data_IF_426188730774
#
_entry.id   IF_426188730774
#
_cell.length_a   1.000
_cell.length_b   1.000
_cell.length_c   1.000
_cell.angle_alpha   90.00
_cell.angle_beta   90.00
_cell.angle_gamma   90.00
#
_symmetry.space_group_name_H-M   'P 1'
#
loop_
_entity.id
_entity.type
_entity.pdbx_description
1 polymer ?
#
# COMPACT_ATOMS: atom_id res chain seq x y z
N UNK A 1 -5.59 2.82 -26.35
CA UNK A 1 -5.92 2.21 -25.33
C UNK A 1 -6.45 2.90 -24.14
N UNK A 2 -7.36 1.64 -23.24
CA UNK A 2 -7.77 2.29 -22.31
C UNK A 2 -6.73 2.94 -21.23
N UNK A 3 -7.26 4.47 -20.53
CA UNK A 3 -6.65 4.75 -19.41
C UNK A 3 -6.65 4.49 -18.09
N UNK A 4 -5.80 5.07 -17.03
CA UNK A 4 -6.47 5.16 -15.71
C UNK A 4 -7.74 5.35 -15.42
N UNK A 5 -8.04 6.50 -16.39
CA UNK A 5 -9.41 7.45 -16.03
C UNK A 5 -10.51 6.73 -16.54
N UNK A 6 -10.40 5.51 -16.62
CA UNK A 6 -11.34 3.81 -17.72
C UNK A 6 -11.89 3.74 -16.61
N UNK A 7 -10.53 3.09 -15.42
CA UNK A 7 -11.02 2.33 -14.30
C UNK A 7 -12.48 2.85 -13.61
N UNK A 8 -13.61 2.09 -13.31
CA UNK A 8 -14.36 1.79 -12.65
C UNK A 8 -14.52 1.49 -10.98
N UNK A 9 -14.31 2.23 -10.19
CA UNK A 9 -14.42 1.55 -8.95
C UNK A 9 -16.28 1.46 -7.91
N UNK A 10 -16.44 0.14 -7.96
CA UNK A 10 -18.22 -0.52 -7.61
C UNK A 10 -17.93 -1.05 -6.31
N UNK A 11 -18.94 -0.98 -5.02
CA UNK A 11 -19.05 -1.79 -3.87
C UNK A 11 -19.44 -3.30 -4.68
N UNK A 12 -18.52 -4.30 -4.07
CA UNK A 12 -18.58 -5.77 -4.44
C UNK A 12 -19.02 -6.59 -3.28
N UNK A 13 -19.51 -7.85 -3.16
CA UNK A 13 -19.63 -8.81 -2.04
C UNK A 13 -18.57 -9.54 -1.65
N UNK A 14 -18.10 -9.79 -0.56
CA UNK A 14 -17.27 -10.48 -0.08
C UNK A 14 -16.49 -11.47 -0.69
N UNK A 15 -17.67 -12.46 -1.08
CA UNK A 15 -17.53 -13.48 -2.07
C UNK A 15 -16.95 -13.09 -3.64
N UNK A 16 -16.99 -12.27 -3.72
CA UNK A 16 -16.37 -11.36 -5.42
C UNK A 16 -14.95 -11.15 -4.71
N UNK A 17 -15.04 -10.15 -3.27
CA UNK A 17 -13.17 -9.92 -2.71
C UNK A 17 -12.69 -11.35 -2.83
N UNK A 18 -13.20 -12.07 -2.04
CA UNK A 18 -12.29 -13.30 -1.37
C UNK A 18 -11.58 -13.83 -2.23
N UNK A 19 -11.82 -14.26 -3.32
CA UNK A 19 -11.12 -15.34 -4.27
C UNK A 19 -10.18 -14.23 -4.78
N UNK A 20 -9.97 -12.83 -5.20
CA UNK A 20 -9.62 -12.03 -5.83
C UNK A 20 -8.71 -11.87 -5.11
N UNK A 21 -8.79 -11.49 -3.53
CA UNK A 21 -7.38 -11.40 -2.32
C UNK A 21 -6.48 -11.98 -2.29
N UNK A 22 -7.40 -14.21 -2.11
CA UNK A 22 -6.20 -14.70 -2.40
C UNK A 22 -5.91 -15.21 -3.53
N UNK A 23 -5.66 -15.14 -4.78
CA UNK A 23 -5.11 -14.89 -5.72
C UNK A 23 -4.17 -13.88 -5.78
N UNK A 24 -4.52 -12.45 -5.62
CA UNK A 24 -3.29 -11.55 -6.41
C UNK A 24 -2.37 -10.71 -4.81
N UNK A 25 -3.02 -10.99 -3.73
CA UNK A 25 -2.19 -9.83 -2.47
C UNK A 25 -1.41 -11.22 -2.06
N UNK A 26 0.09 -10.43 -2.15
CA UNK A 26 1.36 -11.10 -1.67
C UNK A 26 1.21 -11.98 -0.22
N UNK A 27 0.21 -11.34 0.78
CA UNK A 27 -0.04 -12.73 1.36
C UNK A 27 -1.04 -14.06 1.45
N UNK A 28 -1.94 -13.79 0.75
CA UNK A 28 -2.80 -15.02 0.01
C UNK A 28 -3.91 -14.76 1.07
N UNK A 29 -4.04 -13.86 2.34
CA UNK A 29 -5.18 -14.12 3.09
C UNK A 29 -5.90 -13.02 2.89
N UNK A 30 -7.10 -13.00 3.48
CA UNK A 30 -8.12 -11.87 3.96
C UNK A 30 -8.19 -11.35 5.48
N UNK A 31 -8.41 -10.32 5.56
CA UNK A 31 -8.89 -9.61 6.81
C UNK A 31 -10.24 -10.04 6.95
N UNK A 32 -10.51 -10.70 7.91
CA UNK A 32 -11.94 -11.20 8.94
C UNK A 32 -12.86 -10.34 9.07
N UNK A 33 -12.25 -8.83 9.49
CA UNK A 33 -12.67 -8.19 9.66
C UNK A 33 -13.32 -7.12 8.92
N UNK A 34 -12.58 -6.90 7.20
CA UNK A 34 -13.42 -6.13 6.93
C UNK A 34 -15.03 -6.07 5.82
N UNK A 35 -15.28 -5.20 6.11
CA UNK A 35 -16.90 -5.05 5.94
C UNK A 35 -17.29 -4.67 4.47
N UNK A 36 -16.07 -3.22 4.02
CA UNK A 36 -16.61 -2.48 2.91
C UNK A 36 -15.75 -3.35 1.71
N UNK A 37 -16.02 -3.64 0.45
CA UNK A 37 -15.26 -4.22 -0.17
C UNK A 37 -15.53 -3.59 -1.69
N UNK A 38 -14.67 -3.08 -2.20
CA UNK A 38 -14.06 -2.05 -3.52
C UNK A 38 -13.40 -2.48 -4.51
N UNK A 39 -14.22 -3.06 -5.24
CA UNK A 39 -13.56 -4.02 -7.16
C UNK A 39 -13.47 -2.59 -8.11
N UNK A 40 -12.40 -2.92 -8.44
CA UNK A 40 -11.77 -1.79 -9.65
C UNK A 40 -12.07 -2.70 -10.74
N UNK A 41 -12.82 -2.28 -12.07
CA UNK A 41 -13.36 -2.63 -12.99
C UNK A 41 -12.66 -2.17 -14.23
N UNK A 42 -12.38 -2.76 -15.48
CA UNK A 42 -11.53 -2.04 -16.81
C UNK A 42 -12.49 -2.98 -18.07
N UNK A 43 -12.90 -2.54 -18.71
CA UNK A 43 -13.40 -3.08 -19.96
C UNK A 43 -14.63 -4.38 -19.20
N UNK A 44 -15.00 -4.12 -18.61
CA UNK A 44 -16.23 -5.15 -17.39
C UNK A 44 -15.57 -6.06 -16.69
N UNK A 45 -14.36 -6.30 -16.26
CA UNK A 45 -13.89 -7.15 -15.97
C UNK A 45 -12.91 -6.90 -14.37
N UNK A 46 -12.66 -7.55 -13.75
CA UNK A 46 -12.39 -7.31 -12.26
C UNK A 46 -10.90 -7.10 -12.14
N UNK A 47 -10.00 -6.28 -11.66
CA UNK A 47 -8.36 -5.94 -11.68
C UNK A 47 -8.50 -5.58 -10.04
N UNK A 48 -8.95 -5.34 -9.66
CA UNK A 48 -8.64 -5.01 -8.09
C UNK A 48 -9.70 -5.18 -7.45
N UNK A 49 -9.06 -4.97 -6.27
CA UNK A 49 -9.78 -4.57 -4.27
C UNK A 49 -9.29 -4.13 -3.96
N UNK A 50 -10.31 -3.21 -2.95
CA UNK A 50 -9.51 -2.52 -1.91
C UNK A 50 -10.52 -2.97 -0.75
N UNK A 51 -10.17 -3.47 0.29
CA UNK A 51 -11.18 -3.87 1.21
C UNK A 51 -10.99 -2.98 2.23
N UNK A 52 -11.91 -2.38 3.09
CA UNK A 52 -12.08 -2.11 4.71
C UNK A 52 -12.90 -2.36 5.39
N UNK A 53 -12.37 -2.16 6.85
CA UNK A 53 -12.67 -2.48 8.12
C UNK A 53 -12.69 -2.21 9.38
N UNK A 54 -12.68 -2.32 10.18
CA UNK A 54 -12.19 -2.28 11.70
C UNK A 54 -10.47 -2.73 11.94
N UNK A 55 -9.80 -2.02 12.42
CA UNK A 55 -8.44 -2.36 12.94
C UNK A 55 -8.46 -3.46 13.33
N UNK A 56 -7.23 -4.78 13.59
CA UNK A 56 -7.35 -5.26 14.67
C UNK A 56 -7.01 -4.59 16.17
N UNK A 57 -6.02 -3.81 16.10
CA UNK A 57 -5.64 -2.78 17.15
C UNK A 57 -6.70 -1.79 17.30
N UNK A 58 -7.64 -1.37 17.08
CA UNK A 58 -8.77 -0.68 16.85
C UNK A 58 -8.73 0.57 18.11
N UNK A 59 -8.68 0.12 19.66
CA UNK A 59 -8.51 0.81 20.63
C UNK A 59 -7.24 1.48 20.89
N UNK A 60 -6.40 1.40 20.34
CA UNK A 60 -4.74 2.19 20.70
C UNK A 60 -5.06 3.10 18.69
N UNK A 61 -5.34 2.44 17.71
CA UNK A 61 -5.51 3.48 16.43
C UNK A 61 -6.05 4.60 16.86
N UNK A 62 -7.29 4.37 17.77
CA UNK A 62 -8.31 5.16 18.17
C UNK A 62 -7.89 6.71 18.24
N UNK A 63 -6.87 6.39 19.44
CA UNK A 63 -5.86 7.67 20.30
C UNK A 63 -4.98 8.83 18.53
N UNK A 64 -4.63 7.94 17.78
CA UNK A 64 -3.77 8.59 17.22
C UNK A 64 -4.23 10.53 16.55
N UNK A 65 -5.75 9.77 16.91
CA UNK A 65 -6.70 11.35 16.51
C UNK A 65 -7.49 11.58 17.41
N UNK A 66 -6.98 12.57 18.32
CA UNK A 66 -7.91 13.31 19.33
C UNK A 66 -9.58 13.07 18.99
N UNK A 67 -10.55 13.00 20.25
CA UNK A 67 -11.76 12.61 20.16
C UNK A 67 -12.29 12.20 18.90
N UNK A 68 -12.02 11.38 18.74
CA UNK A 68 -11.93 10.08 17.44
C UNK A 68 -12.59 8.85 18.30
N UNK A 69 -14.49 9.29 17.86
CA UNK A 69 -15.51 8.25 17.87
C UNK A 69 -15.55 6.48 18.07
N UNK A 70 -15.99 6.11 18.33
CA UNK A 70 -15.27 4.12 17.93
C UNK A 70 -15.79 4.14 16.27
N UNK A 71 -16.56 4.71 15.59
CA UNK A 71 -17.12 4.28 14.26
C UNK A 71 -16.62 5.52 13.42
N UNK A 72 -15.48 6.61 13.79
CA UNK A 72 -15.36 7.86 12.66
C UNK A 72 -14.51 7.29 12.24
N UNK A 73 -13.66 6.20 11.86
CA UNK A 73 -12.39 5.82 11.53
C UNK A 73 -12.14 4.63 11.10
N UNK A 74 -11.61 4.11 10.05
CA UNK A 74 -11.72 2.25 8.92
C UNK A 74 -9.65 2.17 8.76
N UNK A 75 -9.75 1.06 8.46
CA UNK A 75 -8.68 0.36 8.00
C UNK A 75 -8.81 0.60 6.49
N UNK A 76 -7.79 0.54 5.84
CA UNK A 76 -7.73 -0.15 4.47
C UNK A 76 -6.78 -1.37 4.57
N UNK A 77 -7.41 -2.46 5.24
CA UNK A 77 -6.91 -3.47 5.37
C UNK A 77 -6.39 -4.61 4.26
N UNK A 78 -6.75 -3.93 3.23
CA UNK A 78 -6.58 -5.04 2.22
C UNK A 78 -6.05 -4.39 0.80
N UNK A 79 -5.03 -4.22 -0.22
CA UNK A 79 -5.51 -4.12 -1.54
C UNK A 79 -5.10 -4.70 -2.47
N UNK A 80 -5.57 -5.38 -3.73
CA UNK A 80 -5.00 -5.90 -4.14
C UNK A 80 -5.35 -5.83 -5.62
N UNK A 81 -4.41 -5.92 -6.55
CA UNK A 81 -4.50 -5.31 -8.31
C UNK A 81 -3.96 -6.61 -8.79
N UNK A 82 -4.60 -6.99 -9.88
CA UNK A 82 -3.38 -7.46 -10.83
C UNK A 82 -3.02 -6.52 -12.06
N UNK A 83 -1.79 -6.93 -12.80
CA UNK A 83 -0.96 -6.43 -13.62
C UNK A 83 -1.64 -5.40 -14.98
N UNK A 84 -2.99 -6.04 -15.02
CA UNK A 84 -3.16 -5.60 -16.15
C UNK A 84 -4.00 -4.07 -16.32
N UNK A 85 -3.95 -3.39 -15.11
CA UNK A 85 -4.31 -2.09 -14.93
C UNK A 85 -3.41 -0.83 -15.64
N UNK A 86 -3.59 0.26 -15.88
CA UNK A 86 -2.61 1.27 -16.15
C UNK A 86 -1.94 1.60 -15.45
N UNK A 87 -0.97 2.33 -15.79
CA UNK A 87 -0.05 3.02 -14.72
C UNK A 87 -1.18 3.95 -13.96
N UNK A 88 -0.93 4.48 -12.50
CA UNK A 88 -1.49 5.22 -11.75
C UNK A 88 -3.00 4.94 -11.45
N UNK A 89 -3.63 3.73 -12.17
CA UNK A 89 -4.70 2.99 -11.60
C UNK A 89 -5.06 3.01 -10.08
N UNK A 90 -4.34 2.11 -9.87
CA UNK A 90 -4.73 2.43 -8.14
C UNK A 90 -4.64 3.17 -7.29
N UNK A 91 -3.68 4.69 -7.57
CA UNK A 91 -4.14 5.39 -6.60
C UNK A 91 -5.50 6.43 -7.30
N UNK A 92 -5.89 6.45 -8.08
CA UNK A 92 -6.99 6.75 -8.68
C UNK A 92 -8.44 5.93 -8.29
N UNK A 93 -8.20 4.61 -8.01
CA UNK A 93 -9.06 3.91 -7.25
C UNK A 93 -9.32 4.09 -5.84
N UNK A 94 -7.62 4.24 -5.14
CA UNK A 94 -8.02 4.99 -4.18
C UNK A 94 -8.99 5.93 -3.87
N UNK A 95 -8.72 6.90 -4.80
CA UNK A 95 -9.24 8.59 -4.42
C UNK A 95 -10.67 8.27 -5.47
N UNK A 96 -11.00 6.86 -6.13
CA UNK A 96 -12.68 6.96 -5.62
C UNK A 96 -13.00 5.92 -4.90
N UNK A 97 -12.39 5.12 -4.25
CA UNK A 97 -13.41 4.48 -3.24
C UNK A 97 -13.77 5.76 -1.55
N UNK A 98 -12.43 7.06 -1.19
CA UNK A 98 -12.50 7.79 -0.43
C UNK A 98 -13.41 8.73 -0.86
N UNK A 99 -13.92 9.35 -2.08
CA UNK A 99 -15.31 9.78 -2.47
C UNK A 99 -16.50 9.38 -2.38
N UNK A 100 -16.44 7.57 -2.87
CA UNK A 100 -17.78 6.71 -1.94
C UNK A 100 -18.18 6.68 -0.10
N UNK A 101 -17.07 6.69 -0.10
CA UNK A 101 -17.02 6.60 1.38
C UNK A 101 -17.30 7.83 2.42
N UNK A 102 -16.91 9.13 1.91
CA UNK A 102 -17.38 10.00 2.01
C UNK A 102 -18.55 10.76 1.55
N UNK A 103 -18.99 10.46 0.65
CA UNK A 103 -20.63 10.20 0.15
C UNK A 103 -21.67 9.55 1.12
N UNK A 104 -21.20 8.32 1.59
CA UNK A 104 -22.34 7.20 1.81
C UNK A 104 -22.05 6.68 3.51
N UNK A 105 -20.79 7.47 3.90
CA UNK A 105 -20.39 7.38 5.29
C UNK A 105 -20.05 8.34 5.62
N UNK A 106 -20.47 9.20 5.94
CA UNK A 106 -19.64 10.78 6.45
C UNK A 106 -19.62 10.51 7.51
N UNK A 107 -19.88 9.72 8.33
CA UNK A 107 -19.34 9.50 10.14
C UNK A 107 -17.92 9.48 10.21
N UNK A 108 -16.95 8.81 8.71
CA UNK A 108 -15.36 8.22 8.98
C UNK A 108 -14.95 9.77 8.77
N UNK A 109 -14.39 9.81 9.52
CA UNK A 109 -13.24 11.02 9.58
C UNK A 109 -12.05 10.65 8.65
N UNK A 110 -11.59 9.32 8.73
CA UNK A 110 -9.59 9.33 8.91
C UNK A 110 -9.80 7.90 8.23
N UNK A 111 -9.00 7.37 7.84
CA UNK A 111 -8.52 6.27 6.72
C UNK A 111 -7.22 6.02 7.65
N UNK A 112 -6.82 4.83 7.81
CA UNK A 112 -4.91 4.20 8.68
C UNK A 112 -5.09 2.90 7.54
N UNK A 113 -3.63 2.90 7.04
CA UNK A 113 -3.14 1.85 6.01
C UNK A 113 -1.97 1.68 7.05
N UNK A 114 -1.48 0.27 6.27
CA UNK A 114 -0.18 -0.23 6.81
C UNK A 114 0.37 -0.37 5.17
N UNK A 115 1.71 0.39 5.26
CA UNK A 115 2.61 -0.92 4.13
C UNK A 115 3.48 -1.88 4.63
N UNK A 116 3.39 -2.89 4.37
CA UNK A 116 4.82 -4.03 5.04
C UNK A 116 5.66 -3.87 4.27
N UNK A 117 6.60 -3.25 4.96
CA UNK A 117 7.92 -3.27 3.98
C UNK A 117 9.04 -4.30 4.19
N UNK A 118 8.65 -5.94 5.02
CA UNK A 118 9.08 -6.66 4.65
C UNK A 118 8.64 -7.61 3.64
N UNK A 119 8.01 -7.40 3.31
CA UNK A 119 7.04 -8.50 1.73
C UNK A 119 6.64 -8.00 0.77
N UNK A 120 6.20 -6.38 0.77
CA UNK A 120 5.57 -5.76 -0.18
C UNK A 120 6.29 -4.50 -0.28
N UNK A 121 6.15 -3.42 0.31
CA UNK A 121 6.82 -2.23 0.11
C UNK A 121 6.54 -0.91 0.85
N UNK A 122 7.11 0.09 0.72
CA UNK A 122 7.00 1.16 1.47
C UNK A 122 5.92 2.30 1.73
N UNK A 123 4.75 1.72 0.51
CA UNK A 123 3.63 2.63 0.52
C UNK A 123 3.55 4.07 -0.50
N UNK A 124 4.31 3.84 -1.24
CA UNK A 124 4.60 4.46 -2.53
C UNK A 124 3.52 4.74 -2.83
N UNK A 125 2.42 4.15 -3.00
CA UNK A 125 0.50 4.09 -3.40
C UNK A 125 -0.02 5.28 -2.52
N UNK A 126 0.21 5.02 -1.39
CA UNK A 126 -0.59 5.94 -0.38
C UNK A 126 0.19 7.14 -0.64
N UNK A 127 1.84 7.43 -0.41
CA UNK A 127 2.11 8.70 -0.49
C UNK A 127 1.43 9.23 -2.01
N UNK A 128 1.80 8.94 -3.24
CA UNK A 128 0.38 8.95 -4.03
C UNK A 128 -0.88 9.66 -4.28
N UNK A 129 -1.50 8.87 -3.40
CA UNK A 129 -2.67 8.90 -2.89
C UNK A 129 -3.05 10.07 -1.93
N UNK A 130 -2.13 11.07 -1.37
CA UNK A 130 -2.10 11.91 -0.58
C UNK A 130 -2.29 11.85 1.21
N UNK A 131 -2.34 10.34 0.93
CA UNK A 131 -2.28 9.93 2.83
C UNK A 131 -0.55 10.56 3.54
N UNK A 132 -0.45 10.48 4.61
CA UNK A 132 0.78 11.32 5.85
C UNK A 132 0.97 10.12 6.33
N UNK A 133 2.37 9.98 6.17
CA UNK A 133 3.10 8.93 7.19
C UNK A 133 3.35 9.43 8.67
N UNK A 134 3.12 8.39 9.67
CA UNK A 134 2.61 8.25 10.68
C UNK A 134 3.28 7.59 11.81
N UNK A 135 4.03 6.48 11.45
CA UNK A 135 4.70 5.89 12.12
C UNK A 135 5.68 4.89 11.18
N UNK A 136 6.87 4.78 11.30
CA UNK A 136 7.58 3.67 11.47
C UNK A 136 8.21 3.12 12.29
N UNK A 137 8.34 1.52 12.03
CA UNK A 137 8.83 0.75 13.20
C UNK A 137 9.20 -0.43 12.62
N UNK A 138 10.54 -1.04 12.70
CA UNK A 138 10.66 -2.11 12.71
C UNK A 138 9.83 -3.07 12.97
N UNK A 139 9.79 -4.00 12.41
CA UNK A 139 9.16 -5.55 11.98
C UNK A 139 9.06 -6.31 12.79
N UNK A 140 8.44 -6.60 13.70
CA UNK A 140 7.78 -7.57 14.99
C UNK A 140 6.64 -8.18 14.80
N UNK A 141 6.24 -8.43 13.39
CA UNK A 141 5.15 -9.39 13.32
C UNK A 141 5.26 -10.26 12.16
N UNK A 142 6.23 -10.48 11.08
CA UNK A 142 7.07 -11.52 10.55
C UNK A 142 7.63 -12.09 10.97
N UNK A 143 7.98 -13.01 10.99
CA UNK A 143 8.52 -14.02 10.94
C UNK A 143 9.19 -14.83 10.20
N UNK A 144 10.80 -15.15 9.99
CA UNK A 144 11.47 -15.83 8.95
C UNK A 144 12.02 -17.11 9.74
N UNK A 145 11.16 -18.49 9.09
CA UNK A 145 11.51 -19.71 9.30
C UNK A 145 12.70 -20.25 8.99
N UNK A 146 13.56 -20.96 10.09
CA UNK A 146 14.83 -21.40 9.45
C UNK A 146 14.96 -22.26 8.33
N UNK A 147 13.60 -22.33 7.66
CA UNK A 147 14.02 -22.95 6.03
C UNK A 147 14.13 -22.11 5.09
N UNK A 148 13.87 -19.99 5.36
CA UNK A 148 13.95 -18.79 5.05
C UNK A 148 12.62 -18.18 5.01
N UNK A 149 11.64 -19.49 4.76
CA UNK A 149 10.38 -18.89 4.80
C UNK A 149 9.79 -17.81 5.77
N UNK A 150 8.92 -17.03 5.38
CA UNK A 150 7.81 -16.21 6.23
C UNK A 150 6.59 -16.72 6.39
N UNK A 151 6.50 -16.05 7.59
CA UNK A 151 4.95 -16.49 8.19
C UNK A 151 4.55 -15.18 9.06
N UNK A 152 3.09 -15.20 9.35
CA UNK A 152 2.61 -14.11 10.23
C UNK A 152 2.80 -14.35 11.60
N UNK A 153 3.40 -13.79 12.71
CA UNK A 153 3.57 -14.38 14.12
C UNK A 153 2.14 -14.46 14.48
N UNK A 154 1.10 -13.60 14.26
CA UNK A 154 -0.32 -13.93 14.76
C UNK A 154 -0.81 -14.95 14.39
N UNK A 155 -0.58 -15.48 13.08
CA UNK A 155 -1.02 -16.75 12.58
C UNK A 155 -0.36 -18.24 13.43
N UNK A 156 0.72 -17.84 13.71
CA UNK A 156 1.18 -18.94 14.68
C UNK A 156 0.93 -18.75 16.58
N UNK A 157 0.43 -17.70 16.92
CA UNK A 157 0.13 -17.55 18.28
C UNK A 157 -1.35 -17.69 17.66
N UNK A 158 -2.12 -17.45 16.91
CA UNK A 158 -3.77 -17.95 17.36
C UNK A 158 -4.20 -18.91 16.74
N UNK A 159 -3.31 -19.58 15.72
CA UNK A 159 -3.78 -21.12 15.29
C UNK A 159 -2.56 -22.69 15.88
N UNK A 160 -2.11 -22.38 17.02
CA UNK A 160 -1.21 -23.32 17.51
C UNK A 160 -1.26 -24.64 16.84
N UNK A 161 -1.91 -24.88 16.73
CA UNK A 161 -2.86 -26.44 16.00
C UNK A 161 -2.75 -26.69 13.97
N UNK A 162 -2.69 -25.22 13.71
CA UNK A 162 -3.11 -24.83 12.34
C UNK A 162 -1.52 -25.70 11.55
N UNK A 163 -2.03 -25.51 10.17
CA UNK A 163 -0.78 -25.71 9.44
C UNK A 163 0.45 -25.13 9.44
N UNK A 164 0.47 -23.90 9.44
CA UNK A 164 1.63 -22.87 9.64
C UNK A 164 2.21 -23.24 10.81
N UNK A 165 1.16 -23.40 11.94
CA UNK A 165 1.82 -23.78 13.25
C UNK A 165 2.71 -25.18 13.17
N UNK A 166 2.43 -26.07 12.62
CA UNK A 166 2.86 -27.17 12.83
C UNK A 166 4.01 -27.37 11.56
N UNK A 167 4.18 -26.88 10.89
CA UNK A 167 5.57 -26.48 9.97
C UNK A 167 6.34 -25.97 10.91
N UNK A 168 6.18 -24.98 11.25
CA UNK A 168 7.14 -24.45 12.26
C UNK A 168 7.52 -24.99 13.02
N UNK A 169 6.55 -25.57 14.07
CA UNK A 169 7.19 -26.78 15.05
C UNK A 169 8.31 -27.48 14.52
N UNK A 170 7.90 -28.43 13.26
CA UNK A 170 8.69 -29.41 12.46
C UNK A 170 9.94 -28.63 12.68
N UNK A 171 9.62 -27.46 11.34
CA UNK A 171 11.14 -26.94 11.14
C UNK A 171 12.02 -25.84 12.12
N UNK A 172 11.61 -25.93 14.00
CA UNK A 172 12.23 -25.82 14.83
C UNK A 172 12.64 -26.90 15.72
N UNK A 173 12.05 -28.06 15.56
CA UNK A 173 12.70 -29.71 16.50
C UNK A 173 11.65 -29.95 17.68
N UNK A 174 10.40 -28.83 17.68
CA UNK A 174 9.27 -29.30 18.61
C UNK A 174 8.26 -29.46 18.69
N UNK A 175 7.33 -30.13 19.37
CA UNK A 175 5.96 -30.65 19.44
C UNK A 175 5.27 -29.25 19.23
N UNK A 176 4.08 -29.14 18.21
CA UNK A 176 2.90 -28.39 18.08
C UNK A 176 2.56 -27.94 19.44
N UNK A 177 2.00 -26.24 19.43
CA UNK A 177 1.78 -26.36 20.52
C UNK A 177 1.57 -24.09 20.24
N UNK A 178 1.40 -24.49 21.13
CA UNK A 178 0.94 -22.27 21.71
C UNK A 178 2.46 -22.06 22.55
N UNK A 179 2.88 -21.05 21.19
CA UNK A 179 4.23 -19.90 21.29
C UNK A 179 3.65 -18.29 21.15
N UNK A 180 4.48 -17.70 21.77
CA UNK A 180 4.66 -16.60 22.02
C UNK A 180 5.67 -15.83 20.56
N UNK A 181 5.49 -15.37 19.91
CA UNK A 181 6.53 -14.90 18.88
C UNK A 181 8.06 -14.84 19.40
N UNK A 182 7.77 -14.57 20.69
CA UNK A 182 9.20 -14.30 21.06
C UNK A 182 10.49 -15.56 21.11
N UNK A 183 9.40 -16.50 21.65
CA UNK A 183 9.53 -18.23 22.05
C UNK A 183 9.87 -18.55 20.97
N UNK A 184 9.30 -18.60 19.82
CA UNK A 184 9.69 -18.71 17.86
C UNK A 184 10.38 -18.43 18.02
N UNK A 185 11.37 -16.88 18.08
CA UNK A 185 12.69 -16.71 17.77
C UNK A 185 13.67 -17.52 18.74
N UNK A 186 13.39 -17.84 19.72
CA UNK A 186 14.24 -18.85 20.49
C UNK A 186 14.45 -19.46 20.03
N UNK A 187 13.40 -20.21 19.05
CA UNK A 187 13.31 -21.88 18.82
C UNK A 187 14.33 -21.60 17.55
N UNK A 188 15.07 -20.80 17.13
CA UNK A 188 15.61 -20.52 15.85
C UNK A 188 15.32 -20.15 14.61
N UNK A 189 13.38 -19.42 14.60
CA UNK A 189 13.37 -18.01 13.78
C UNK A 189 14.25 -16.70 14.23
N UNK A 190 13.78 -16.11 13.06
CA UNK A 190 14.33 -14.10 13.15
C UNK A 190 12.98 -13.84 13.12
N UNK A 191 13.01 -12.60 13.23
CA UNK A 191 11.89 -11.33 12.81
C UNK A 191 12.87 -11.35 11.34
N UNK A 192 11.68 -10.73 10.30
CA UNK A 192 12.14 -10.93 8.93
C UNK A 192 12.60 -9.41 9.03
N UNK A 193 13.45 -9.24 7.96
CA UNK A 193 13.98 -7.62 8.39
C UNK A 193 12.74 -6.99 7.53
N UNK A 194 12.86 -5.15 7.72
CA UNK A 194 12.24 -4.66 7.29
C UNK A 194 11.45 -3.68 8.07
N UNK A 195 10.75 -2.77 7.89
CA UNK A 195 9.91 -2.03 8.44
C UNK A 195 7.77 -1.78 8.25
N UNK A 196 7.05 -1.59 8.99
CA UNK A 196 5.58 -1.27 9.05
C UNK A 196 5.44 0.00 8.90
N UNK A 197 4.85 0.59 7.88
CA UNK A 197 5.22 2.11 8.00
C UNK A 197 3.66 2.33 7.85
N UNK A 198 2.78 3.00 9.13
CA UNK A 198 1.69 3.67 9.12
C UNK A 198 1.45 4.59 8.38
N UNK A 199 0.08 5.16 7.89
CA UNK A 199 -0.33 6.00 6.91
C UNK A 199 -1.99 6.49 7.03
N UNK A 200 -2.04 7.61 7.17
CA UNK A 200 -3.24 8.50 7.36
C UNK A 200 -3.59 9.22 6.55
N UNK A 201 -5.15 9.27 5.80
CA UNK A 201 -5.91 9.94 5.20
C UNK A 201 -7.09 10.49 5.99
N UNK A 202 -7.08 11.88 6.24
CA UNK A 202 -8.22 12.87 6.83
C UNK A 202 -9.11 12.82 5.43
N UNK A 203 -10.45 12.31 5.99
CA UNK A 203 -11.28 12.37 4.88
C UNK A 203 -11.95 14.00 5.60
N UNK A 204 -12.24 14.07 6.91
CA UNK A 204 -12.57 15.98 7.32
C UNK A 204 -11.24 16.11 7.29
N UNK A 205 -11.00 17.00 6.95
CA UNK A 205 -9.54 17.72 6.86
C UNK A 205 -9.11 17.93 8.36
N UNK A 206 -10.57 18.70 9.18
CA UNK A 206 -10.34 19.12 10.77
C UNK A 206 -9.57 18.16 11.61
N UNK A 207 -9.82 16.90 11.03
CA UNK A 207 -9.08 15.86 12.23
C UNK A 207 -7.41 15.71 12.04
N UNK A 208 -7.31 16.00 11.31
CA UNK A 208 -5.86 16.53 10.85
C UNK A 208 -4.98 17.10 12.06
N UNK A 209 -5.75 18.17 12.57
CA UNK A 209 -5.24 19.70 13.51
C UNK A 209 -5.24 18.35 14.76
N UNK A 210 -5.87 16.91 15.22
CA UNK A 210 -6.30 16.98 16.41
C UNK A 210 -5.18 15.62 16.18
N UNK A 211 -4.71 15.31 15.19
CA UNK A 211 -3.40 14.30 15.29
C UNK A 211 -2.38 14.58 16.51
N UNK A 212 -2.60 12.96 17.17
CA UNK A 212 -1.84 12.85 18.70
C UNK A 212 -0.29 12.65 18.15
N UNK A 213 0.47 12.08 16.79
CA UNK A 213 1.73 11.61 16.69
C UNK A 213 2.12 12.90 15.47
N UNK A 214 3.41 12.88 15.76
CA UNK A 214 4.00 13.93 14.33
C UNK A 214 3.51 13.07 13.01
N UNK A 215 3.69 13.95 11.77
CA UNK A 215 3.99 13.71 10.65
C UNK A 215 5.12 13.54 10.20
N UNK A 216 5.58 12.26 9.77
CA UNK A 216 6.91 11.96 9.26
C UNK A 216 6.93 12.51 7.58
N UNK A 217 8.06 13.10 7.72
CA UNK A 217 8.39 13.21 6.14
C UNK A 217 9.06 12.03 5.38
N UNK A 218 8.92 11.96 4.29
CA UNK A 218 8.92 10.73 3.32
C UNK A 218 10.23 10.26 3.16
N UNK A 219 11.22 11.00 3.14
CA UNK A 219 12.21 11.19 3.24
C UNK A 219 13.07 10.33 4.30
N UNK A 220 12.09 10.30 5.50
CA UNK A 220 12.65 9.65 6.73
C UNK A 220 12.79 7.89 6.46
N UNK A 221 12.02 7.48 5.67
CA UNK A 221 11.89 6.02 5.17
C UNK A 221 13.37 5.62 4.49
N UNK A 222 13.84 6.47 3.66
CA UNK A 222 15.13 6.36 3.17
C UNK A 222 16.47 6.28 4.09
N UNK A 223 16.57 7.61 4.69
CA UNK A 223 17.24 7.70 5.84
C UNK A 223 17.76 6.89 6.67
N UNK A 224 16.05 6.04 7.42
CA UNK A 224 16.47 4.76 7.85
C UNK A 224 16.58 3.81 7.48
N UNK A 225 17.32 3.87 6.32
CA UNK A 225 16.79 2.02 5.14
C UNK A 225 15.23 1.43 4.88
N UNK A 226 14.40 2.16 5.31
CA UNK A 226 13.00 1.79 5.20
C UNK A 226 12.35 1.35 4.12
N UNK A 227 12.62 2.13 2.53
CA UNK A 227 12.72 1.97 1.53
C UNK A 227 12.77 0.53 0.95
N UNK A 228 11.48 -0.14 0.70
CA UNK A 228 11.33 -1.31 -0.15
C UNK A 228 10.27 -1.48 -1.13
N UNK A 229 10.45 -2.27 -1.83
CA UNK A 229 10.03 -2.46 -3.02
C UNK A 229 9.76 -3.93 -3.31
N UNK A 230 8.47 -4.64 -3.51
CA UNK A 230 8.28 -5.80 -4.01
C UNK A 230 9.32 -6.86 -3.18
N UNK A 231 9.33 -6.41 -1.89
CA UNK A 231 10.12 -7.51 -0.84
C UNK A 231 12.05 -6.83 -1.04
N UNK A 232 12.08 -5.91 -2.25
CA UNK A 232 13.38 -5.68 -1.68
C UNK A 232 13.96 -4.22 -1.21
N UNK A 233 15.25 -4.52 -1.05
CA UNK A 233 15.10 -3.11 -0.55
C UNK A 233 16.15 -1.94 -2.00
N UNK A 234 15.17 -0.70 -1.64
CA UNK A 234 15.51 0.31 -2.31
C UNK A 234 16.53 1.41 -2.30
N UNK A 235 17.23 1.37 -3.09
CA UNK A 235 18.38 2.17 -3.19
C UNK A 235 17.94 3.16 -4.31
N UNK A 236 17.82 4.06 -3.52
CA UNK A 236 16.92 5.44 -4.57
C UNK A 236 17.61 6.14 -5.51
N UNK A 237 19.25 6.16 -4.99
CA UNK A 237 20.38 6.17 -6.00
C UNK A 237 20.03 5.61 -7.49
N UNK A 238 20.23 4.22 -7.66
CA UNK A 238 20.44 3.52 -8.50
C UNK A 238 18.83 3.92 -9.46
N UNK A 239 17.73 3.95 -8.59
CA UNK A 239 16.47 4.06 -9.29
C UNK A 239 16.16 5.53 -10.16
N UNK A 240 17.01 6.69 -9.20
CA UNK A 240 16.57 8.12 -9.59
C UNK A 240 17.74 7.85 -11.46
N UNK A 241 18.44 7.38 -10.98
CA UNK A 241 19.69 6.89 -12.11
C UNK A 241 19.26 6.64 -13.03
N UNK A 242 18.38 4.97 -12.84
CA UNK A 242 17.40 4.62 -14.17
C UNK A 242 16.18 5.44 -14.66
N UNK A 243 15.50 6.30 -13.59
CA UNK A 243 14.08 7.10 -14.09
C UNK A 243 15.09 8.35 -15.41
N UNK A 244 16.27 8.71 -14.74
CA UNK A 244 16.70 9.90 -15.67
C UNK A 244 17.16 9.17 -16.90
N UNK A 245 17.99 7.46 -16.89
CA UNK A 245 18.41 7.43 -18.04
C UNK A 245 17.11 6.72 -18.82
N UNK A 246 15.44 6.58 -18.84
CA UNK A 246 14.39 6.26 -19.56
C UNK A 246 14.48 7.74 -19.75
N UNK A 247 14.35 9.10 -19.25
CA UNK A 247 13.95 10.22 -19.95
C UNK A 247 14.56 10.51 -20.78
N UNK A 248 15.96 9.99 -20.84
CA UNK A 248 17.20 10.84 -21.90
C UNK A 248 16.96 10.10 -23.36
N UNK A 249 16.23 8.72 -22.99
CA UNK A 249 16.30 7.73 -24.18
C UNK A 249 15.39 7.78 -24.92
N UNK A 250 14.05 8.52 -24.32
CA UNK A 250 12.86 8.87 -25.12
C UNK A 250 12.87 10.11 -25.90
N UNK A 251 13.63 11.02 -25.62
CA UNK A 251 14.29 12.12 -26.23
C UNK A 251 15.22 12.30 -27.69
N UNK A 252 15.60 10.77 -27.73
CA UNK A 252 16.40 10.66 -28.40
C UNK A 252 16.06 9.90 -30.29
N UNK A 253 14.82 9.69 -30.12
CA UNK A 253 14.33 8.86 -31.56
C UNK A 253 13.31 9.73 -32.43
N UNK A 254 13.33 11.20 -31.62
CA UNK A 254 12.31 12.19 -33.28
C UNK A 254 13.31 13.42 -33.65
N UNK A 255 14.36 13.16 -34.01
CA UNK A 255 14.84 13.83 -34.71
C UNK A 255 15.83 13.09 -35.84
N UNK A 256 14.65 12.49 -37.37
CA UNK A 256 15.60 12.65 -38.56
C UNK A 256 14.35 12.28 -39.48
N UNK A 257 13.65 13.31 -39.97
CA UNK A 257 13.61 13.49 -41.75
C UNK A 257 12.67 14.56 -41.76
N UNK A 258 13.53 15.03 -42.64
CA UNK A 258 12.77 16.44 -44.11
C UNK A 258 13.73 17.76 -44.07
N UNK A 259 14.51 18.05 -44.81
CA UNK A 259 14.86 19.47 -44.87
C UNK A 259 13.83 19.59 -46.14
N UNK A 260 13.36 20.90 -46.37
CA UNK A 260 12.62 21.51 -47.26
C UNK A 260 12.66 23.02 -47.08
N UNK A 261 13.23 23.88 -47.94
CA UNK A 261 13.08 25.04 -48.58
C UNK A 261 12.73 26.24 -47.69
N UNK A 262 13.38 27.29 -47.37
CA UNK A 262 13.09 28.46 -47.39
C UNK A 262 12.32 29.28 -47.86
N UNK A 263 11.46 30.39 -48.12
CA UNK A 263 11.62 31.81 -48.40
C UNK A 263 11.30 32.47 -47.10
N UNK A 264 12.15 33.59 -47.76
CA UNK A 264 11.53 35.35 -46.64
C UNK A 264 10.66 35.74 -47.52
N UNK A 265 10.23 36.19 -46.51
CA UNK A 265 9.74 37.84 -46.15
C UNK A 265 9.30 38.59 -44.82
N UNK A 266 10.21 40.06 -44.79
CA UNK A 266 10.28 40.54 -44.12
C UNK A 266 8.35 41.25 -43.43
N UNK A 267 8.47 41.97 -42.40
CA UNK A 267 7.40 43.04 -41.65
C UNK A 267 7.82 43.07 -40.72
N UNK A 268 8.05 43.91 -39.28
CA UNK A 268 7.17 45.12 -38.92
C UNK A 268 6.35 45.24 -38.37
N UNK A 269 6.81 45.60 -36.90
CA UNK A 269 6.76 46.42 -35.93
C UNK A 269 5.07 46.33 -35.24
N UNK A 270 5.26 47.27 -34.05
CA UNK A 270 4.14 47.84 -33.40
C UNK A 270 3.12 47.44 -32.13
N UNK A 271 3.63 47.13 -31.13
CA UNK A 271 3.39 48.21 -29.87
C UNK A 271 2.06 48.01 -29.76
N UNK A 272 1.74 48.33 -28.75
CA UNK A 272 0.80 48.90 -27.41
C UNK A 272 -0.76 48.43 -27.61
N UNK A 273 -1.64 48.42 -26.80
CA UNK A 273 -1.89 48.63 -24.78
C UNK A 273 -1.71 47.24 -24.03
#
# INVERSE_FOLDING_TARGET
MAGAKDVICKVIPSSVATPFIKAHHYSGKVVQNSQLHIGAFLDGKLHGVMSFGLSMDKSKLQGLVRGTGWNEFIELNRMAFDDYLPKNSESRCIAQAIRMIRKNAPHIKWIVSFADGCQCGDGTIYRASNFVLTGITRNKTILRLPDGSTVAAATLETIPLGTESRRAAHLCGVPPGYRTRHQWVGLGCSFAEGFMLRYIYFIDPTARDRLTVPIIPFSKIDEIGAGMYRGEKRNRAETDMESRRKCCSDTDSSQDSEGGAIPTSAHHCSQEV
#
